data_IF_408243614811
#
_entry.id   IF_408243614811
#
_cell.length_a   1.000
_cell.length_b   1.000
_cell.length_c   1.000
_cell.angle_alpha   90.00
_cell.angle_beta   90.00
_cell.angle_gamma   90.00
#
_symmetry.space_group_name_H-M   'P 1'
#
loop_
_entity.id
_entity.type
_entity.pdbx_description
1 polymer ?
#
# COMPACT_ATOMS: atom_id res chain seq x y z
N UNK A 1 24.14 -38.76 -0.72
CA UNK A 1 22.75 -38.45 -0.43
C UNK A 1 23.34 -37.43 0.80
N UNK A 2 23.82 -36.81 1.38
CA UNK A 2 24.07 -35.47 2.15
C UNK A 2 23.87 -34.72 1.46
N UNK A 3 24.68 -34.25 0.12
CA UNK A 3 24.22 -33.07 -0.39
C UNK A 3 23.04 -32.81 -1.02
N UNK A 4 22.31 -33.97 -0.97
CA UNK A 4 20.74 -33.62 -1.92
C UNK A 4 19.96 -33.23 -0.51
N UNK A 5 20.33 -34.02 0.37
CA UNK A 5 19.61 -33.44 1.86
C UNK A 5 19.70 -32.15 2.26
N UNK A 6 21.25 -31.63 2.40
CA UNK A 6 21.43 -30.31 2.98
C UNK A 6 20.46 -29.27 1.99
N UNK A 7 20.43 -29.80 0.14
CA UNK A 7 20.07 -28.57 -0.62
C UNK A 7 18.53 -29.09 -0.25
N UNK A 8 17.86 -30.03 0.01
CA UNK A 8 16.36 -29.43 0.55
C UNK A 8 16.27 -28.96 1.61
N UNK A 9 16.71 -29.00 3.05
CA UNK A 9 16.81 -28.39 4.04
C UNK A 9 16.83 -26.97 3.72
N UNK A 10 18.06 -26.40 2.82
CA UNK A 10 18.19 -24.94 2.80
C UNK A 10 16.88 -24.29 1.61
N UNK A 11 16.54 -25.11 1.12
CA UNK A 11 15.59 -24.71 0.54
C UNK A 11 13.95 -24.68 1.05
N UNK A 12 13.55 -25.07 2.09
CA UNK A 12 12.70 -25.43 3.15
C UNK A 12 12.94 -23.91 3.72
N UNK A 13 14.45 -24.15 4.27
CA UNK A 13 14.29 -22.76 5.00
C UNK A 13 14.39 -21.52 4.57
N UNK A 14 14.78 -21.13 3.17
CA UNK A 14 13.69 -20.08 2.44
C UNK A 14 13.02 -20.43 2.20
N UNK A 15 11.71 -21.38 2.32
CA UNK A 15 10.44 -21.36 2.07
C UNK A 15 9.35 -20.48 3.18
N UNK A 16 10.20 -21.00 4.82
CA UNK A 16 9.90 -20.49 5.82
C UNK A 16 9.72 -18.82 5.98
N UNK A 17 10.88 -18.21 5.34
CA UNK A 17 10.82 -16.94 5.36
C UNK A 17 10.07 -16.03 4.36
N UNK A 18 8.87 -16.60 3.48
CA UNK A 18 8.26 -16.01 2.65
C UNK A 18 6.23 -15.91 3.59
N UNK A 19 6.75 -14.83 4.34
CA UNK A 19 5.05 -14.64 4.78
C UNK A 19 4.42 -14.37 3.94
N UNK A 20 3.08 -14.82 3.73
CA UNK A 20 2.07 -14.79 3.20
C UNK A 20 1.50 -13.29 3.19
N UNK A 21 1.86 -12.51 1.98
CA UNK A 21 1.41 -10.75 1.90
C UNK A 21 -0.49 -10.85 1.90
N UNK A 22 -1.16 -10.30 3.05
CA UNK A 22 -2.62 -10.16 3.03
C UNK A 22 -2.63 -9.33 1.41
N UNK A 23 -3.35 -9.97 1.06
CA UNK A 23 -4.12 -9.47 -0.35
C UNK A 23 -5.51 -8.74 -0.17
N UNK A 24 -5.95 -8.23 -0.84
CA UNK A 24 -7.28 -6.96 -1.12
C UNK A 24 -8.00 -8.37 -1.25
N UNK A 25 -9.50 -8.45 -1.07
CA UNK A 25 -10.20 -7.85 -0.27
C UNK A 25 -9.53 -8.38 0.97
N UNK A 26 -9.09 -7.19 2.29
CA UNK A 26 -8.47 -7.55 3.25
C UNK A 26 -9.93 -7.09 5.12
N UNK A 27 -10.10 -8.22 6.03
CA UNK A 27 -10.85 -7.87 6.89
C UNK A 27 -10.64 -6.69 7.26
N UNK A 28 -11.80 -5.21 7.64
CA UNK A 28 -11.43 -3.97 8.20
C UNK A 28 -10.44 -4.05 9.31
N UNK A 29 -9.65 -2.81 9.62
CA UNK A 29 -8.76 -2.67 10.37
C UNK A 29 -7.41 -3.06 9.99
N UNK A 30 -7.47 -4.52 9.01
CA UNK A 30 -6.34 -4.70 8.63
C UNK A 30 -5.34 -3.43 8.34
N UNK A 31 -4.06 -3.28 8.49
CA UNK A 31 -2.79 -1.87 7.88
C UNK A 31 -2.19 -2.92 7.08
N UNK A 32 -2.07 -2.12 5.84
CA UNK A 32 -0.90 -2.55 4.57
C UNK A 32 0.01 -1.73 5.07
N UNK A 33 1.39 -1.80 4.97
CA UNK A 33 2.61 -0.76 5.21
C UNK A 33 2.29 0.01 3.70
N UNK A 34 2.69 1.33 3.77
CA UNK A 34 2.83 2.24 2.58
C UNK A 34 4.21 1.78 2.18
N UNK A 35 3.84 1.81 0.70
CA UNK A 35 4.92 1.26 -0.48
C UNK A 35 4.82 2.23 -1.34
N UNK A 36 4.55 3.37 -0.80
CA UNK A 36 4.99 4.77 -1.76
C UNK A 36 5.13 5.91 -0.65
N UNK A 37 6.29 6.61 -1.71
CA UNK A 37 6.81 7.86 -0.79
C UNK A 37 6.57 9.24 -1.79
N UNK A 38 6.91 10.28 -1.21
CA UNK A 38 6.98 11.71 -2.02
C UNK A 38 7.58 12.01 -3.07
N UNK A 39 7.30 12.30 -4.07
CA UNK A 39 7.88 12.57 -5.56
C UNK A 39 8.79 13.32 -5.44
N UNK A 40 8.45 15.07 -4.31
CA UNK A 40 9.38 16.07 -4.12
C UNK A 40 9.65 16.11 -2.54
N UNK A 41 10.02 15.26 -2.22
CA UNK A 41 10.60 15.03 -0.26
C UNK A 41 10.99 16.16 -0.19
N UNK A 42 9.94 16.83 1.27
CA UNK A 42 10.64 17.82 2.13
C UNK A 42 11.26 17.18 3.29
N UNK A 43 12.55 18.27 3.32
CA UNK A 43 13.36 17.93 4.79
C UNK A 43 12.16 18.45 6.11
N UNK A 44 11.87 17.63 6.28
CA UNK A 44 10.99 18.02 7.51
C UNK A 44 12.28 17.89 8.98
N UNK A 45 12.50 19.10 9.66
CA UNK A 45 13.17 18.73 10.77
C UNK A 45 12.60 17.91 12.15
N UNK A 46 12.76 16.96 12.36
CA UNK A 46 12.08 16.19 13.21
C UNK A 46 11.27 15.09 12.49
N UNK A 47 10.24 14.80 13.24
CA UNK A 47 9.41 13.99 12.65
C UNK A 47 8.68 13.70 11.14
N UNK A 48 8.47 13.15 10.61
CA UNK A 48 7.74 13.06 8.91
C UNK A 48 7.19 12.46 8.58
N UNK A 49 5.95 12.65 7.97
CA UNK A 49 4.59 11.91 7.59
C UNK A 49 4.95 10.28 7.74
N UNK A 50 6.13 9.53 7.40
CA UNK A 50 6.05 8.36 6.50
C UNK A 50 6.01 7.93 8.44
N UNK A 51 6.60 8.51 9.44
CA UNK A 51 6.50 8.17 10.98
C UNK A 51 5.15 7.63 11.44
N UNK A 52 4.27 7.97 10.94
CA UNK A 52 2.50 7.85 11.03
C UNK A 52 2.16 6.26 10.76
N UNK A 53 1.76 5.71 11.22
CA UNK A 53 0.96 4.16 11.11
C UNK A 53 0.23 3.80 9.84
N UNK A 54 -0.49 5.01 9.35
CA UNK A 54 -1.62 4.63 8.69
C UNK A 54 -1.89 5.51 7.28
N UNK A 55 -1.71 5.44 6.42
CA UNK A 55 -1.37 5.85 5.55
C UNK A 55 -2.90 6.03 4.07
N UNK A 56 -2.95 6.91 3.36
CA UNK A 56 -4.14 7.10 2.57
C UNK A 56 -4.00 7.67 1.51
N UNK A 57 -4.64 8.00 0.29
CA UNK A 57 -4.58 9.42 -0.31
C UNK A 57 -6.13 10.04 -0.40
N UNK A 58 -5.63 11.09 -1.38
CA UNK A 58 -6.50 11.92 -1.75
C UNK A 58 -7.15 12.02 -3.22
N UNK A 59 -8.36 11.36 -4.02
CA UNK A 59 -8.44 11.73 -5.04
C UNK A 59 -9.74 12.32 -5.89
N UNK A 60 -9.92 12.30 -6.97
CA UNK A 60 -11.02 13.70 -7.58
C UNK A 60 -10.54 12.63 -9.21
N UNK A 61 -11.29 13.43 -9.97
CA UNK A 61 -11.39 13.47 -11.77
C UNK A 61 -10.69 12.96 -12.40
N UNK A 62 -9.19 13.52 -11.99
CA UNK A 62 -7.62 13.85 -12.76
C UNK A 62 -7.24 12.02 -12.93
N UNK A 63 -7.26 11.59 -11.79
CA UNK A 63 -6.71 10.22 -11.88
C UNK A 63 -7.75 9.41 -12.56
N UNK A 64 -8.42 9.78 -13.62
CA UNK A 64 -9.30 8.70 -13.94
C UNK A 64 -9.78 7.03 -13.15
N UNK A 65 -9.41 6.18 -14.20
CA UNK A 65 -9.31 4.84 -13.25
C UNK A 65 -7.99 4.28 -12.31
N UNK A 66 -8.52 3.95 -11.27
CA UNK A 66 -7.78 3.62 -10.59
C UNK A 66 -8.03 2.16 -9.75
N UNK A 67 -7.12 1.48 -10.21
CA UNK A 67 -6.44 0.13 -9.49
C UNK A 67 -6.57 0.08 -7.65
N UNK A 68 -8.18 0.43 -7.12
CA UNK A 68 -8.00 -0.29 -6.04
C UNK A 68 -7.13 -1.28 -4.87
N UNK A 69 -6.97 -2.40 -5.53
CA UNK A 69 -6.56 -3.42 -5.17
C UNK A 69 -4.96 -3.18 -5.11
N UNK A 70 -4.78 -2.66 -6.85
CA UNK A 70 -2.93 -2.28 -6.37
C UNK A 70 -3.02 -1.24 -5.48
N UNK A 71 -3.70 -0.28 -5.56
CA UNK A 71 -3.42 0.95 -4.07
C UNK A 71 -3.23 0.14 -3.09
N UNK A 72 -4.52 -0.85 -2.33
CA UNK A 72 -4.34 -1.45 -1.12
C UNK A 72 -3.00 -2.18 -0.93
N UNK A 73 -2.76 -2.54 -1.87
CA UNK A 73 -1.34 -3.49 -2.10
C UNK A 73 -0.42 -2.48 -2.01
N UNK A 74 -0.27 -1.42 -2.60
CA UNK A 74 0.78 -0.37 -1.86
C UNK A 74 0.60 0.18 -0.45
N UNK A 75 -0.29 -0.08 0.42
CA UNK A 75 -0.54 0.38 1.79
C UNK A 75 -1.53 1.77 1.72
N UNK A 76 -2.10 2.19 1.11
CA UNK A 76 -3.63 3.32 0.43
C UNK A 76 -4.08 2.53 1.70
N UNK A 77 -4.37 2.55 2.85
CA UNK A 77 -5.38 1.97 3.87
C UNK A 77 -6.81 2.63 4.28
N UNK A 78 -6.90 4.02 3.26
CA UNK A 78 -7.89 5.13 3.31
C UNK A 78 -7.51 5.78 2.25
N UNK A 79 -9.35 6.56 1.39
CA UNK A 79 -8.96 7.60 0.59
C UNK A 79 -9.97 8.91 0.78
N UNK A 80 -9.61 10.02 0.74
CA UNK A 80 -10.56 10.84 0.79
C UNK A 80 -10.96 11.02 -1.09
N UNK A 81 -12.05 11.24 -1.20
CA UNK A 81 -12.50 11.43 -2.69
C UNK A 81 -13.16 12.66 -2.80
N UNK A 82 -13.05 13.32 -3.91
CA UNK A 82 -13.86 14.51 -4.12
C UNK A 82 -14.68 14.76 -4.51
N UNK A 83 -16.04 15.10 -4.03
CA UNK A 83 -17.57 14.85 -4.41
C UNK A 83 -17.94 15.68 -5.47
N UNK A 84 -17.19 17.34 -5.03
CA UNK A 84 -17.92 18.17 -5.68
C UNK A 84 -16.56 19.58 -6.07
N UNK A 85 -16.93 20.73 -6.65
CA UNK A 85 -16.20 21.71 -6.72
C UNK A 85 -17.12 23.21 -7.10
N UNK A 86 -17.14 24.27 -6.10
CA UNK A 86 -17.77 25.12 -6.36
C UNK A 86 -19.36 24.55 -6.16
N UNK A 87 -20.69 25.18 -6.90
CA UNK A 87 -22.01 24.60 -6.68
C UNK A 87 -22.52 24.18 -8.02
N UNK A 88 -21.50 23.88 -8.97
CA UNK A 88 -22.03 23.59 -10.18
C UNK A 88 -21.31 22.71 -11.05
N UNK A 89 -19.87 22.17 -10.56
CA UNK A 89 -18.78 20.90 -10.68
C UNK A 89 -19.25 19.60 -9.67
N UNK A 90 -19.69 18.41 -10.37
CA UNK A 90 -19.75 16.99 -9.90
C UNK A 90 -18.52 16.11 -10.15
N UNK A 91 -17.97 15.66 -9.53
CA UNK A 91 -16.80 14.84 -9.73
C UNK A 91 -17.51 13.32 -9.93
N UNK A 92 -17.42 12.65 -11.33
CA UNK A 92 -18.46 11.74 -11.58
C UNK A 92 -17.90 11.01 -11.64
N UNK A 93 -16.29 10.58 -11.53
CA UNK A 93 -15.08 9.29 -11.73
C UNK A 93 -15.27 8.85 -10.78
#
# INVERSE_FOLDING_TARGET
MILRRALILSLLALAACGRPSTSPPADPGTLFPARFGDSDPVDFNGRTPQSFPVHGIDVARFQNNIDWDTARRNGVNFAFIKATEGGDLKDIN
#
